data_IF_284148253516
#
_entry.id   IF_284148253516
#
_cell.length_a   1.000
_cell.length_b   1.000
_cell.length_c   1.000
_cell.angle_alpha   90.00
_cell.angle_beta   90.00
_cell.angle_gamma   90.00
#
_symmetry.space_group_name_H-M   'P 1'
#
loop_
_entity.id
_entity.type
_entity.pdbx_description
1 polymer ?
#
# COMPACT_ATOMS: atom_id res chain seq x y z
N UNK A 1 16.41 -20.00 9.22
CA UNK A 1 16.14 -18.96 10.34
C UNK A 1 14.92 -19.35 10.91
N UNK A 2 13.79 -20.31 10.87
CA UNK A 2 12.53 -20.09 11.61
C UNK A 2 12.41 -19.37 12.67
N UNK A 3 11.64 -18.17 12.64
CA UNK A 3 10.97 -17.93 14.16
C UNK A 3 9.80 -18.63 14.18
N UNK A 4 9.50 -19.36 15.52
CA UNK A 4 8.52 -20.34 16.15
C UNK A 4 7.55 -19.09 16.46
N UNK A 5 6.37 -18.76 16.52
CA UNK A 5 5.27 -19.06 17.47
C UNK A 5 5.09 -19.84 18.58
N UNK A 6 5.50 -19.99 19.62
CA UNK A 6 5.35 -20.81 20.80
C UNK A 6 4.24 -20.48 21.14
N UNK A 7 3.75 -20.97 21.90
CA UNK A 7 1.99 -21.25 22.89
C UNK A 7 2.71 -21.48 24.29
N UNK A 8 1.72 -20.51 25.01
CA UNK A 8 1.69 -21.03 26.84
C UNK A 8 0.41 -21.35 27.11
N UNK A 9 0.20 -22.56 27.61
CA UNK A 9 -0.51 -22.64 28.83
C UNK A 9 -1.69 -21.66 29.51
N UNK A 10 -2.91 -22.11 29.66
CA UNK A 10 -3.74 -21.58 29.93
C UNK A 10 -3.48 -21.47 32.06
N UNK A 11 -3.80 -20.02 32.20
CA UNK A 11 -4.73 -20.19 33.95
C UNK A 11 -5.91 -19.48 34.12
N UNK A 12 -6.90 -20.01 34.75
CA UNK A 12 -8.22 -19.62 34.97
C UNK A 12 -8.64 -19.44 36.33
N UNK A 13 -8.44 -17.79 36.79
CA UNK A 13 -8.90 -17.49 38.00
C UNK A 13 -9.45 -16.08 38.63
N UNK A 14 -10.39 -15.64 37.63
CA UNK A 14 -11.43 -14.82 38.87
C UNK A 14 -12.62 -14.26 38.21
N UNK A 15 -13.51 -14.89 38.60
CA UNK A 15 -14.72 -13.93 38.44
C UNK A 15 -15.19 -12.93 39.52
N UNK A 16 -15.76 -11.84 38.71
CA UNK A 16 -16.65 -11.27 39.39
C UNK A 16 -17.79 -10.04 38.17
N UNK A 17 -18.85 -9.93 38.58
CA UNK A 17 -20.35 -9.48 37.81
C UNK A 17 -19.84 -8.40 37.39
N UNK A 18 -20.42 -7.81 36.57
CA UNK A 18 -20.29 -5.88 36.06
C UNK A 18 -20.42 -6.08 34.63
N UNK A 19 -22.11 -6.28 33.76
CA UNK A 19 -21.81 -5.93 32.52
C UNK A 19 -20.81 -5.60 31.59
N UNK A 20 -20.03 -6.46 31.07
CA UNK A 20 -18.25 -5.96 30.07
C UNK A 20 -18.95 -6.15 28.61
N UNK A 21 -19.33 -5.18 27.90
CA UNK A 21 -18.97 -5.21 26.31
C UNK A 21 -17.70 -6.21 26.44
N UNK A 22 -17.86 -7.31 25.39
CA UNK A 22 -16.48 -8.06 25.09
C UNK A 22 -15.61 -7.08 24.43
N UNK A 23 -14.92 -6.93 25.74
CA UNK A 23 -13.61 -6.61 25.19
C UNK A 23 -12.65 -7.27 24.76
N UNK A 24 -12.83 -7.65 23.48
CA UNK A 24 -12.46 -8.89 22.34
C UNK A 24 -10.50 -8.12 22.80
N UNK A 25 -10.59 -9.29 24.01
CA UNK A 25 -8.93 -9.46 24.09
C UNK A 25 -7.87 -9.41 23.24
N UNK A 26 -7.82 -8.52 22.43
CA UNK A 26 -6.83 -8.37 21.24
C UNK A 26 -5.52 -8.82 22.21
N UNK A 27 -5.13 -10.36 21.05
CA UNK A 27 -3.71 -10.81 21.92
C UNK A 27 -2.77 -10.13 21.88
N UNK A 28 -2.29 -9.84 23.40
CA UNK A 28 -1.32 -8.73 23.27
C UNK A 28 -0.14 -9.63 22.75
N UNK A 29 0.50 -9.67 21.94
CA UNK A 29 1.75 -10.27 21.43
C UNK A 29 2.09 -9.90 20.35
N UNK A 30 3.44 -9.36 20.44
CA UNK A 30 4.63 -8.69 19.34
C UNK A 30 3.93 -7.34 19.20
N UNK A 31 4.78 -6.68 19.41
CA UNK A 31 4.98 -4.67 19.11
C UNK A 31 5.22 -4.56 17.52
N UNK A 32 3.77 -5.14 16.87
CA UNK A 32 4.32 -4.46 15.40
C UNK A 32 2.37 -3.95 15.56
N UNK A 33 2.40 -2.21 15.36
CA UNK A 33 0.89 -2.13 14.81
C UNK A 33 0.01 -2.88 13.97
N UNK A 34 -0.94 -3.37 14.40
CA UNK A 34 -1.46 -4.17 12.78
C UNK A 34 -2.17 -3.28 11.86
N UNK A 35 -1.68 -3.60 10.50
CA UNK A 35 -2.44 -2.99 9.99
C UNK A 35 -1.33 -1.57 8.98
N UNK A 36 -0.27 -1.33 9.58
CA UNK A 36 0.93 -0.63 9.03
C UNK A 36 1.80 -1.46 8.27
N UNK A 37 2.26 -1.27 7.05
CA UNK A 37 3.79 -2.04 6.76
C UNK A 37 5.07 -1.15 7.79
N UNK A 38 5.45 -2.19 7.84
CA UNK A 38 6.63 -1.88 9.23
C UNK A 38 7.70 -1.13 8.55
N UNK A 39 8.20 -0.99 7.47
CA UNK A 39 9.02 0.08 6.64
C UNK A 39 8.11 0.40 5.57
N UNK A 40 8.51 1.35 4.88
CA UNK A 40 8.01 2.14 3.71
C UNK A 40 8.99 3.04 3.34
N UNK A 41 9.58 2.67 2.13
CA UNK A 41 10.45 3.46 1.32
C UNK A 41 10.01 3.96 0.03
N UNK A 42 10.01 5.29 -0.36
CA UNK A 42 9.70 6.08 -1.65
C UNK A 42 10.79 7.04 -1.93
N UNK A 43 11.24 6.71 -3.33
CA UNK A 43 11.91 7.08 -4.13
C UNK A 43 11.11 7.72 -5.44
N UNK A 44 11.90 8.63 -5.65
CA UNK A 44 10.74 9.88 -6.94
C UNK A 44 12.34 10.20 -7.59
N UNK A 45 12.34 10.21 -8.61
CA UNK A 45 13.14 10.53 -9.43
C UNK A 45 13.09 11.28 -10.82
N UNK A 46 13.85 12.81 -10.91
CA UNK A 46 13.31 13.67 -12.04
C UNK A 46 14.70 13.83 -13.00
N UNK A 47 14.43 13.01 -14.48
CA UNK A 47 16.26 13.18 -14.95
C UNK A 47 15.72 14.22 -15.78
N UNK A 48 16.43 15.47 -16.02
CA UNK A 48 16.21 16.37 -17.23
C UNK A 48 17.67 15.58 -17.92
N UNK A 49 17.04 15.72 -19.54
CA UNK A 49 17.94 15.73 -20.95
C UNK A 49 17.99 16.42 -21.29
N UNK A 50 18.87 17.61 -21.83
CA UNK A 50 18.81 18.37 -22.40
C UNK A 50 17.94 19.92 -21.71
N UNK A 51 17.12 20.51 -22.45
CA UNK A 51 16.01 20.90 -22.71
C UNK A 51 14.75 21.02 -22.78
N UNK A 52 14.43 19.69 -23.48
CA UNK A 52 13.59 19.14 -24.05
C UNK A 52 13.09 17.88 -23.74
N UNK A 53 14.16 17.03 -22.87
CA UNK A 53 13.36 15.69 -22.26
C UNK A 53 13.55 15.58 -21.14
N UNK A 54 12.20 15.01 -20.44
CA UNK A 54 12.85 14.67 -18.75
C UNK A 54 12.05 12.97 -18.57
N UNK A 55 12.60 12.19 -17.55
CA UNK A 55 12.81 11.15 -17.78
C UNK A 55 12.35 10.98 -16.31
N UNK A 56 11.05 10.69 -15.67
CA UNK A 56 10.24 10.33 -14.70
C UNK A 56 10.34 8.71 -13.79
N UNK A 57 10.90 8.66 -13.02
CA UNK A 57 11.09 7.49 -12.28
C UNK A 57 10.45 7.52 -10.36
N UNK A 58 9.28 6.75 -10.13
CA UNK A 58 9.35 6.67 -8.88
C UNK A 58 8.68 5.11 -8.63
N UNK A 59 9.73 4.83 -7.40
CA UNK A 59 9.64 3.16 -6.34
C UNK A 59 9.35 3.54 -5.24
N UNK A 60 7.75 2.80 -4.74
CA UNK A 60 7.18 2.74 -3.50
C UNK A 60 7.93 1.18 -3.10
N UNK A 61 8.51 1.35 -2.08
CA UNK A 61 8.33 0.29 -1.31
C UNK A 61 7.92 -0.27 -0.26
N UNK A 62 6.73 -1.35 0.05
CA UNK A 62 6.35 -1.51 1.35
C UNK A 62 6.80 -2.89 1.51
N UNK A 63 6.91 -3.04 3.06
CA UNK A 63 7.80 -4.78 3.81
C UNK A 63 6.14 -5.17 3.89
N UNK A 64 5.93 -6.36 4.33
CA UNK A 64 5.04 -7.37 4.35
C UNK A 64 4.61 -6.84 5.57
N UNK A 65 3.14 -6.85 5.66
CA UNK A 65 2.20 -6.46 6.71
C UNK A 65 1.06 -7.98 7.13
N UNK A 66 0.12 -7.23 8.29
CA UNK A 66 -0.36 -8.05 9.26
C UNK A 66 -2.14 -7.59 9.13
N UNK A 67 -2.89 -8.16 8.88
CA UNK A 67 -4.10 -7.67 9.11
C UNK A 67 -5.14 -8.83 9.52
N UNK A 68 -6.10 -8.04 10.53
CA UNK A 68 -7.29 -9.06 10.54
C UNK A 68 -8.49 -9.09 9.90
N UNK A 69 -9.12 -10.29 9.26
CA UNK A 69 -9.84 -10.43 8.30
C UNK A 69 -10.85 -11.49 9.42
N UNK A 70 -12.13 -11.32 9.16
CA UNK A 70 -13.38 -12.42 9.40
C UNK A 70 -13.19 -12.90 8.38
N UNK A 71 -13.39 -14.63 8.85
CA UNK A 71 -13.11 -15.65 7.91
C UNK A 71 -14.67 -15.75 7.49
N UNK A 72 -15.33 -15.65 8.46
CA UNK A 72 -17.61 -16.16 7.86
C UNK A 72 -17.91 -14.70 8.15
N UNK A 73 -19.24 -14.50 7.89
CA UNK A 73 -20.02 -13.45 7.67
C UNK A 73 -20.83 -13.28 8.78
N UNK A 74 -20.73 -14.35 9.92
CA UNK A 74 -21.11 -13.95 11.02
C UNK A 74 -19.92 -13.48 12.17
N UNK A 75 -18.84 -12.88 11.54
CA UNK A 75 -18.08 -11.99 12.14
C UNK A 75 -17.41 -13.00 13.82
N UNK A 76 -17.20 -14.07 13.88
CA UNK A 76 -16.95 -14.70 15.21
C UNK A 76 -15.32 -15.27 14.85
N UNK A 77 -14.97 -15.49 13.51
CA UNK A 77 -13.79 -15.59 13.63
C UNK A 77 -12.82 -15.30 12.62
N UNK A 78 -11.83 -14.54 13.73
CA UNK A 78 -10.86 -13.15 13.06
C UNK A 78 -9.58 -14.06 12.88
N UNK A 79 -9.20 -14.25 11.63
CA UNK A 79 -7.84 -14.79 10.83
C UNK A 79 -6.94 -13.57 10.89
N UNK A 80 -5.74 -14.31 11.16
CA UNK A 80 -4.48 -12.97 10.87
C UNK A 80 -4.12 -13.21 9.44
N UNK A 81 -4.54 -12.20 8.19
CA UNK A 81 -3.69 -12.39 6.95
C UNK A 81 -2.96 -11.76 6.89
N UNK A 82 -1.46 -12.66 6.09
CA UNK A 82 -0.62 -11.60 5.79
C UNK A 82 -0.27 -10.78 4.37
N UNK A 83 -0.20 -9.63 4.20
CA UNK A 83 -0.08 -9.44 3.25
C UNK A 83 1.72 -9.18 2.36
N UNK A 84 1.99 -9.79 1.69
CA UNK A 84 3.82 -9.83 1.19
C UNK A 84 4.29 -8.41 1.11
N UNK A 85 5.27 -8.29 1.43
CA UNK A 85 6.19 -6.98 0.77
C UNK A 85 5.63 -6.82 -0.94
N UNK A 86 5.25 -5.57 -1.35
CA UNK A 86 5.14 -5.20 -2.42
C UNK A 86 6.31 -3.89 -2.84
N UNK A 87 6.68 -3.93 -4.11
CA UNK A 87 7.61 -2.97 -5.14
C UNK A 87 6.56 -2.55 -6.16
N UNK A 88 6.45 -1.45 -6.31
CA UNK A 88 5.70 -0.56 -7.42
C UNK A 88 6.55 0.58 -7.71
N UNK A 89 7.06 -0.06 -9.28
CA UNK A 89 7.61 1.32 -10.00
C UNK A 89 6.66 2.01 -11.07
N UNK A 90 6.34 3.30 -11.24
CA UNK A 90 5.98 3.97 -11.94
C UNK A 90 6.88 5.07 -12.24
N UNK A 91 7.07 4.46 -14.18
CA UNK A 91 7.91 5.76 -14.78
C UNK A 91 7.00 6.59 -16.01
N UNK A 92 7.64 7.87 -16.41
CA UNK A 92 7.44 8.34 -17.66
C UNK A 92 8.48 9.45 -18.32
N UNK A 93 8.32 8.89 -19.29
CA UNK A 93 8.88 10.40 -20.52
C UNK A 93 8.02 11.53 -20.73
N UNK A 94 8.27 13.06 -20.25
CA UNK A 94 8.15 14.34 -20.87
C UNK A 94 8.87 14.42 -22.11
N UNK A 95 8.57 15.35 -22.99
CA UNK A 95 8.97 16.12 -24.13
C UNK A 95 8.13 16.94 -24.88
N UNK A 96 9.37 18.45 -24.31
CA UNK A 96 8.89 19.40 -24.60
C UNK A 96 8.93 19.78 -26.22
N UNK A 97 8.26 20.39 -26.99
CA UNK A 97 8.08 20.50 -28.52
C UNK A 97 9.24 21.49 -28.62
N UNK A 98 9.53 22.22 -29.44
CA UNK A 98 10.19 23.57 -29.98
C UNK A 98 9.34 23.94 -31.02
N UNK A 99 8.66 23.17 -31.83
CA UNK A 99 8.43 23.35 -33.09
C UNK A 99 6.79 24.06 -32.10
N UNK A 100 6.48 23.97 -31.52
CA UNK A 100 4.91 24.39 -31.01
C UNK A 100 5.58 25.10 -29.67
N UNK A 101 5.51 26.19 -29.35
CA UNK A 101 6.04 26.52 -28.41
C UNK A 101 4.98 27.13 -26.93
N UNK A 102 5.21 26.58 -26.10
CA UNK A 102 4.66 26.17 -24.70
C UNK A 102 3.76 24.46 -24.68
N UNK A 103 4.02 23.87 -25.77
CA UNK A 103 3.39 22.34 -26.26
C UNK A 103 4.71 21.52 -25.31
N UNK A 104 4.01 20.53 -24.27
CA UNK A 104 4.58 19.83 -23.78
C UNK A 104 3.71 18.35 -23.75
N UNK A 105 4.39 17.25 -24.21
CA UNK A 105 3.99 15.58 -24.24
C UNK A 105 4.31 15.05 -22.84
N UNK A 106 3.24 14.48 -22.14
CA UNK A 106 4.08 13.33 -20.88
C UNK A 106 3.33 12.26 -20.96
N UNK A 107 4.18 10.76 -21.38
CA UNK A 107 3.70 9.72 -21.51
C UNK A 107 4.16 8.98 -20.11
N UNK A 108 3.79 8.15 -19.50
CA UNK A 108 4.32 7.14 -18.44
C UNK A 108 3.26 6.22 -18.01
N UNK A 109 3.96 5.26 -17.27
CA UNK A 109 3.28 4.03 -17.13
C UNK A 109 3.47 3.62 -15.13
N UNK A 110 1.85 3.85 -14.95
CA UNK A 110 2.38 3.67 -13.61
C UNK A 110 2.01 1.63 -13.26
N UNK A 111 3.02 1.13 -12.10
CA UNK A 111 2.83 0.04 -11.76
C UNK A 111 3.34 -0.96 -13.18
N UNK A 112 4.53 -0.44 -13.94
CA UNK A 112 4.98 -1.45 -14.61
C UNK A 112 5.21 -2.38 -14.86
N UNK A 113 5.17 -3.22 -13.05
CA UNK A 113 5.93 -4.22 -12.49
C UNK A 113 4.34 -5.64 -12.35
N UNK A 114 3.41 -4.80 -12.60
CA UNK A 114 1.51 -4.91 -12.52
C UNK A 114 1.04 -5.50 -11.19
N UNK A 115 2.13 -5.39 -10.16
CA UNK A 115 1.86 -5.81 -8.79
C UNK A 115 0.38 -5.65 -8.54
N UNK A 116 -0.40 -6.69 -8.13
CA UNK A 116 -1.40 -6.35 -7.70
C UNK A 116 -1.34 -5.63 -6.17
N UNK A 117 -1.80 -4.47 -5.85
CA UNK A 117 -1.92 -3.84 -4.87
C UNK A 117 -2.97 -3.58 -4.45
N UNK A 118 -3.12 -4.45 -2.74
CA UNK A 118 -4.39 -3.96 -1.66
C UNK A 118 -3.90 -2.61 -0.96
N UNK A 119 -4.98 -1.61 -1.06
CA UNK A 119 -4.41 -1.15 -0.22
C UNK A 119 -6.05 -1.18 1.20
N UNK A 120 -4.91 -1.83 2.09
CA UNK A 120 -5.92 -1.98 3.33
C UNK A 120 -6.56 -0.42 4.18
N UNK A 121 -7.92 -0.36 4.12
CA UNK A 121 -8.23 0.72 4.26
C UNK A 121 -8.51 0.75 6.06
N UNK A 122 -8.03 1.93 6.42
CA UNK A 122 -7.98 2.15 7.80
C UNK A 122 -9.95 1.34 8.98
N UNK A 123 -10.17 2.20 8.28
CA UNK A 123 -12.06 2.27 8.45
C UNK A 123 -12.55 1.14 8.72
N UNK A 124 -12.00 -0.11 7.99
CA UNK A 124 -13.01 -1.29 8.19
C UNK A 124 -12.59 -2.85 8.62
N UNK A 125 -11.74 -2.29 9.66
CA UNK A 125 -10.16 -3.78 10.15
C UNK A 125 -9.60 -3.82 9.21
N UNK A 126 -9.60 -3.87 7.83
CA UNK A 126 -9.17 -4.96 7.57
C UNK A 126 -9.72 -5.74 5.92
N UNK A 127 -10.93 -5.68 6.92
CA UNK A 127 -12.43 -6.72 6.15
C UNK A 127 -12.44 -6.55 4.29
N UNK A 128 -11.89 -5.38 3.47
CA UNK A 128 -12.23 -5.18 2.17
C UNK A 128 -10.45 -4.39 1.79
N UNK A 129 -10.00 -4.95 1.48
CA UNK A 129 -9.04 -4.61 0.71
C UNK A 129 -9.04 -4.60 -0.60
N UNK A 130 -8.93 -3.15 -1.06
CA UNK A 130 -9.44 -1.95 -2.05
C UNK A 130 -8.37 -2.56 -3.03
N UNK A 131 -8.68 -3.25 -4.25
CA UNK A 131 -7.66 -3.57 -5.17
C UNK A 131 -7.18 -2.34 -5.86
N UNK A 132 -5.83 -1.51 -5.64
CA UNK A 132 -5.52 -1.03 -6.49
C UNK A 132 -5.82 -1.60 -8.25
N UNK A 133 -5.65 -0.40 -9.07
CA UNK A 133 -5.24 -0.71 -10.42
C UNK A 133 -4.22 -1.44 -11.12
N UNK A 134 -4.28 -2.09 -11.51
CA UNK A 134 -2.94 -3.04 -12.39
C UNK A 134 -2.26 -1.93 -13.05
N UNK A 135 -1.73 -2.48 -14.17
CA UNK A 135 -0.89 -1.50 -15.42
C UNK A 135 -1.52 -0.80 -15.61
N UNK A 136 -1.35 0.57 -15.27
CA UNK A 136 -1.92 2.10 -16.38
C UNK A 136 -0.91 2.40 -17.24
N UNK A 137 -1.14 3.01 -18.62
CA UNK A 137 -1.01 3.76 -19.20
C UNK A 137 -1.49 5.11 -18.80
N UNK A 138 -0.45 6.17 -18.97
CA UNK A 138 -1.06 7.38 -19.52
C UNK A 138 -0.16 8.97 -20.04
N UNK A 139 -1.13 9.26 -20.92
CA UNK A 139 -0.77 10.40 -22.01
C UNK A 139 -1.42 11.23 -21.42
N UNK A 140 -0.42 12.64 -21.54
CA UNK A 140 -0.64 13.98 -21.19
C UNK A 140 -0.63 14.82 -21.93
N UNK A 141 -1.02 15.46 -22.21
CA UNK A 141 -0.89 16.80 -23.50
C UNK A 141 -1.09 17.86 -22.56
N UNK A 142 -0.20 18.70 -22.43
CA UNK A 142 -0.29 20.20 -21.80
C UNK A 142 0.12 21.42 -23.19
N UNK A 143 -0.60 22.44 -22.33
CA UNK A 143 -0.45 23.37 -23.63
C UNK A 143 -0.27 24.73 -23.08
N UNK A 144 0.54 25.69 -23.18
CA UNK A 144 0.54 26.98 -22.37
C UNK A 144 0.47 28.15 -23.37
N UNK A 145 -0.58 28.67 -23.28
CA UNK A 145 -0.76 29.57 -24.54
C UNK A 145 0.43 30.93 -23.97
N UNK A 146 1.20 31.47 -24.60
CA UNK A 146 1.77 32.77 -23.76
C UNK A 146 0.82 34.35 -24.36
N UNK A 147 0.28 34.18 -22.97
CA UNK A 147 -0.66 35.90 -23.45
C UNK A 147 0.01 36.47 -22.85
#
# INVERSE_FOLDING_TARGET
MRSSCSDPTVDTRRTRRGRTFPRSSFPRHGQGFPRSPRQKATLTGLLKIGTQLDLRAAGIWQSEACSYAFRDDSETDLDLRRHPATLRLDMGIGYRSRLVEGLTLVAGCRNILDQRLELLSAYNNGLAAFPLNGREWTLQINYRFPF
#
